data_IF_688584295876
#
_entry.id   IF_688584295876
#
_cell.length_a   1.000
_cell.length_b   1.000
_cell.length_c   1.000
_cell.angle_alpha   90.00
_cell.angle_beta   90.00
_cell.angle_gamma   90.00
#
_symmetry.space_group_name_H-M   'P 1'
#
loop_
_entity.id
_entity.type
_entity.pdbx_description
1 polymer ?
#
# COMPACT_ATOMS: atom_id res chain seq x y z
N UNK A 1 -9.73 -22.53 -4.70
CA UNK A 1 -9.14 -21.36 -4.53
C UNK A 1 -10.09 -20.89 -4.59
N UNK A 2 -11.13 -19.90 -3.47
CA UNK A 2 -11.83 -18.73 -3.78
C UNK A 2 -11.31 -17.42 -4.00
N UNK A 3 -11.78 -16.80 -5.00
CA UNK A 3 -11.32 -15.42 -5.32
C UNK A 3 -11.12 -14.40 -4.07
N UNK A 4 -9.99 -14.01 -3.37
CA UNK A 4 -9.23 -13.04 -2.61
C UNK A 4 -9.24 -14.35 -1.63
N UNK A 5 -8.72 -15.24 -1.61
CA UNK A 5 -8.02 -16.12 -0.70
C UNK A 5 -6.69 -15.94 -0.41
N UNK A 6 -6.02 -16.10 0.82
CA UNK A 6 -4.68 -16.39 0.99
C UNK A 6 -4.15 -17.63 1.72
N UNK A 7 -3.01 -17.81 1.37
CA UNK A 7 -2.05 -19.21 1.65
C UNK A 7 -1.60 -18.67 2.41
N UNK A 8 -0.82 -19.06 3.64
CA UNK A 8 0.52 -19.03 4.31
C UNK A 8 1.44 -20.37 4.19
N UNK A 9 2.19 -20.15 3.29
CA UNK A 9 3.05 -21.29 3.07
C UNK A 9 4.89 -21.14 3.93
N UNK A 10 5.20 -22.19 4.32
CA UNK A 10 6.72 -22.54 4.51
C UNK A 10 7.26 -22.39 4.11
N UNK A 11 8.17 -21.20 4.52
CA UNK A 11 9.31 -20.03 3.24
C UNK A 11 10.48 -21.69 3.11
N UNK A 12 10.58 -22.47 4.16
CA UNK A 12 11.64 -23.29 3.89
C UNK A 12 11.71 -24.91 3.40
N UNK A 13 10.44 -24.79 2.69
CA UNK A 13 9.86 -26.39 2.14
C UNK A 13 9.26 -25.66 0.82
N UNK A 14 9.90 -26.59 -0.64
CA UNK A 14 9.52 -26.59 -1.92
C UNK A 14 8.33 -26.31 -1.77
N UNK A 15 7.66 -24.97 -2.46
CA UNK A 15 5.98 -24.88 -2.87
C UNK A 15 5.85 -24.76 -4.48
N UNK A 16 5.02 -25.82 -4.71
CA UNK A 16 5.23 -26.20 -6.16
C UNK A 16 3.45 -25.61 -6.86
N UNK A 17 3.80 -24.86 -7.35
CA UNK A 17 2.14 -23.78 -7.99
C UNK A 17 2.20 -24.15 -9.12
N UNK A 18 0.68 -24.49 -9.27
CA UNK A 18 -0.09 -25.35 -10.22
C UNK A 18 -1.21 -24.29 -10.96
N UNK A 19 -1.44 -23.79 -12.02
CA UNK A 19 -2.45 -23.08 -12.90
C UNK A 19 -3.45 -24.64 -13.51
N UNK A 20 -4.44 -24.42 -13.50
CA UNK A 20 -5.84 -25.07 -14.16
C UNK A 20 -5.77 -24.33 -16.01
N UNK A 21 -6.92 -24.74 -16.34
CA UNK A 21 -6.84 -24.05 -17.37
C UNK A 21 -7.55 -22.46 -17.85
N UNK A 22 -7.70 -22.40 -16.94
CA UNK A 22 -8.11 -20.93 -16.94
C UNK A 22 -6.62 -19.71 -16.23
N UNK A 23 -7.39 -18.49 -17.12
CA UNK A 23 -6.57 -17.88 -16.18
C UNK A 23 -6.16 -17.56 -15.33
N UNK A 24 -5.09 -17.00 -13.95
CA UNK A 24 -5.24 -16.83 -13.00
C UNK A 24 -4.50 -15.47 -12.63
N UNK A 25 -4.63 -14.82 -11.38
CA UNK A 25 -3.70 -14.21 -10.91
C UNK A 25 -3.38 -13.92 -9.52
N UNK A 26 -2.01 -14.24 -9.29
CA UNK A 26 -1.72 -14.14 -8.02
C UNK A 26 -0.53 -13.57 -7.02
N UNK A 27 -0.69 -12.79 -6.34
CA UNK A 27 0.42 -12.20 -5.26
C UNK A 27 1.29 -12.84 -4.37
N UNK A 28 2.41 -13.34 -4.71
CA UNK A 28 3.41 -14.16 -4.10
C UNK A 28 3.96 -12.90 -2.94
N UNK A 29 3.58 -12.86 -1.84
CA UNK A 29 4.54 -12.01 -0.96
C UNK A 29 5.53 -12.75 -0.20
N UNK A 30 7.11 -12.87 0.03
CA UNK A 30 8.11 -12.87 1.02
C UNK A 30 8.95 -12.02 1.55
N UNK A 31 9.44 -12.16 2.70
CA UNK A 31 10.21 -11.22 3.35
C UNK A 31 10.91 -11.97 4.59
N UNK A 32 12.06 -11.51 4.89
CA UNK A 32 12.99 -12.41 5.87
C UNK A 32 12.28 -11.51 7.25
N UNK A 33 11.72 -12.27 8.59
CA UNK A 33 11.08 -11.35 9.77
C UNK A 33 12.36 -10.60 9.85
N UNK A 34 11.69 -9.02 10.17
CA UNK A 34 12.12 -8.05 11.09
C UNK A 34 12.95 -8.54 12.49
N UNK A 35 11.79 -9.61 12.89
CA UNK A 35 12.12 -10.04 14.23
C UNK A 35 12.09 -8.99 15.68
N UNK A 36 11.10 -7.92 15.82
CA UNK A 36 11.17 -6.72 16.71
C UNK A 36 9.80 -7.32 17.56
N UNK A 37 9.13 -6.46 17.72
CA UNK A 37 7.92 -6.13 18.50
C UNK A 37 7.21 -5.06 17.39
N UNK A 38 5.98 -5.36 17.42
CA UNK A 38 5.04 -5.18 16.75
C UNK A 38 3.65 -4.50 17.61
N UNK A 39 3.72 -3.07 17.59
CA UNK A 39 2.45 -2.62 18.30
C UNK A 39 1.47 -1.42 17.05
N UNK A 40 0.54 -1.80 17.04
CA UNK A 40 -0.12 -1.50 15.82
C UNK A 40 -1.92 -0.67 16.32
N UNK A 41 -1.97 0.54 16.69
CA UNK A 41 -3.05 1.14 16.24
C UNK A 41 -3.64 2.13 15.18
N UNK A 42 -4.92 2.09 14.54
CA UNK A 42 -4.92 3.11 13.70
C UNK A 42 -4.14 2.86 12.59
N UNK A 43 -3.41 3.84 11.91
CA UNK A 43 -2.45 3.84 10.77
C UNK A 43 -1.11 3.94 11.39
N UNK A 44 -0.98 4.02 12.53
CA UNK A 44 0.32 3.57 13.06
C UNK A 44 0.74 2.37 13.47
N UNK A 45 2.17 2.26 13.08
CA UNK A 45 2.97 0.67 13.49
C UNK A 45 4.35 1.36 14.21
N UNK A 46 4.34 0.64 15.36
CA UNK A 46 5.94 1.01 16.07
C UNK A 46 6.09 -0.05 16.51
N UNK A 47 6.85 -0.13 17.44
CA UNK A 47 7.47 -1.43 18.23
C UNK A 47 6.96 -1.40 19.97
N UNK A 48 6.20 -0.28 20.45
CA UNK A 48 5.70 -0.30 21.76
C UNK A 48 4.03 0.59 21.40
N UNK A 49 3.94 0.50 22.66
CA UNK A 49 2.51 1.01 22.82
C UNK A 49 2.62 2.94 23.24
N UNK A 50 3.89 3.36 23.78
CA UNK A 50 4.43 5.20 24.49
C UNK A 50 4.51 5.29 22.40
N UNK A 51 5.58 4.90 22.08
CA UNK A 51 5.41 5.18 20.77
C UNK A 51 4.43 5.14 19.82
N UNK A 52 3.42 4.34 19.83
CA UNK A 52 2.35 4.86 19.48
C UNK A 52 1.62 6.04 20.13
N UNK A 53 1.63 6.62 21.14
CA UNK A 53 1.16 7.77 21.68
C UNK A 53 1.73 8.54 21.24
N UNK A 54 3.21 8.70 21.10
CA UNK A 54 3.90 10.00 20.81
C UNK A 54 3.74 10.47 19.32
N UNK A 55 3.60 8.66 18.21
CA UNK A 55 3.28 8.91 16.66
C UNK A 55 1.88 10.07 16.58
N UNK A 56 0.78 9.54 17.61
CA UNK A 56 -0.12 10.84 17.42
C UNK A 56 0.04 11.62 18.26
N UNK A 57 0.57 12.53 18.99
CA UNK A 57 1.31 13.55 19.46
C UNK A 57 1.58 14.39 18.32
N UNK A 58 2.19 13.64 17.43
CA UNK A 58 3.36 14.52 16.44
C UNK A 58 1.82 14.57 15.34
N UNK A 59 1.64 13.63 15.21
CA UNK A 59 0.64 13.64 13.90
C UNK A 59 -0.63 14.66 14.70
N UNK A 60 -0.88 14.94 15.48
CA UNK A 60 -1.72 15.91 16.21
C UNK A 60 -1.28 17.55 15.60
N UNK A 61 -0.02 17.68 16.38
CA UNK A 61 1.18 18.65 16.22
C UNK A 61 1.32 19.52 15.01
N UNK A 62 1.65 18.32 13.58
CA UNK A 62 2.33 18.76 13.03
C UNK A 62 1.52 17.80 12.12
N UNK A 63 0.30 17.49 11.84
CA UNK A 63 -0.20 16.55 10.83
C UNK A 63 0.73 15.56 10.29
N UNK A 64 1.65 15.73 9.09
CA UNK A 64 2.51 14.89 8.79
C UNK A 64 3.57 15.56 8.06
N UNK A 65 4.76 16.23 9.51
CA UNK A 65 5.66 17.11 9.28
C UNK A 65 5.20 18.43 8.89
N UNK A 66 4.23 19.11 8.68
CA UNK A 66 3.92 20.39 8.22
C UNK A 66 2.81 20.41 6.88
N UNK A 67 2.45 19.49 7.09
CA UNK A 67 1.57 19.37 5.38
C UNK A 67 1.17 20.49 4.20
N UNK A 68 2.37 20.21 3.54
CA UNK A 68 2.49 21.40 2.40
C UNK A 68 1.20 22.25 1.46
N UNK A 69 0.07 20.92 2.08
CA UNK A 69 -0.60 21.29 0.31
C UNK A 69 -1.54 22.15 1.74
N UNK A 70 -2.67 22.85 0.94
CA UNK A 70 -3.93 23.42 1.45
C UNK A 70 -5.02 22.93 2.20
N UNK A 71 -5.87 22.42 0.91
CA UNK A 71 -6.81 20.67 1.40
C UNK A 71 -6.04 19.68 3.01
N UNK A 72 -6.83 19.08 3.88
CA UNK A 72 -6.57 17.96 4.40
C UNK A 72 -6.22 16.97 3.38
N UNK A 73 -6.50 16.79 2.29
CA UNK A 73 -6.74 15.63 0.95
C UNK A 73 -6.25 16.27 0.01
N UNK A 74 -5.14 15.34 -0.63
CA UNK A 74 -4.51 15.85 -2.10
C UNK A 74 -5.66 15.01 -2.70
N UNK A 75 -6.62 15.04 -3.12
CA UNK A 75 -8.28 15.15 -3.98
C UNK A 75 -7.70 15.37 -5.21
N UNK A 76 -8.15 14.18 -6.54
CA UNK A 76 -7.75 15.65 -7.92
C UNK A 76 -9.56 15.66 -7.61
N UNK A 77 -9.16 17.19 -8.78
CA UNK A 77 -10.99 17.05 -9.14
C UNK A 77 -11.38 16.22 -9.61
N UNK A 78 -13.36 16.20 -9.36
CA UNK A 78 -13.68 15.02 -10.47
C UNK A 78 -13.79 14.93 -11.52
N UNK A 79 -13.71 16.07 -12.09
CA UNK A 79 -13.29 16.36 -13.93
C UNK A 79 -11.87 16.25 -14.03
N UNK A 80 -11.47 15.56 -13.30
CA UNK A 80 -9.85 15.43 -13.83
C UNK A 80 -9.86 13.76 -14.34
N UNK A 81 -9.39 13.30 -15.62
CA UNK A 81 -9.85 12.54 -16.10
C UNK A 81 -8.22 11.71 -15.22
N UNK A 82 -8.16 10.38 -15.98
CA UNK A 82 -6.99 9.63 -15.39
C UNK A 82 -5.56 10.22 -16.00
N UNK A 83 -4.77 10.62 -15.45
CA UNK A 83 -2.93 10.80 -15.86
C UNK A 83 -2.03 9.70 -14.75
N UNK A 84 -1.23 9.99 -15.66
CA UNK A 84 0.44 9.30 -14.88
C UNK A 84 1.29 11.07 -15.18
N UNK A 85 1.59 11.05 -14.10
CA UNK A 85 2.59 12.44 -14.00
C UNK A 85 4.23 11.69 -13.47
N UNK A 86 4.69 11.47 -14.54
CA UNK A 86 6.30 11.38 -14.44
C UNK A 86 7.26 12.45 -13.54
N UNK A 87 8.04 11.67 -13.10
CA UNK A 87 9.46 12.74 -12.59
C UNK A 87 9.86 13.46 -13.33
N UNK A 88 9.76 13.65 -14.30
CA UNK A 88 10.24 14.55 -15.42
C UNK A 88 9.16 15.71 -15.22
N UNK A 89 7.98 15.39 -14.76
CA UNK A 89 7.36 16.39 -15.20
C UNK A 89 5.94 16.39 -15.79
N UNK A 90 6.56 15.08 -17.33
CA UNK A 90 5.36 14.71 -17.94
C UNK A 90 3.69 14.42 -18.02
N UNK A 91 3.11 14.59 -18.12
CA UNK A 91 1.93 14.05 -17.42
C UNK A 91 0.78 13.01 -18.89
N UNK A 92 0.64 11.82 -18.71
CA UNK A 92 -0.01 11.18 -19.98
C UNK A 92 -1.26 10.51 -19.61
N UNK A 93 -2.29 11.25 -20.35
CA UNK A 93 -3.38 10.18 -20.54
C UNK A 93 -3.94 9.20 -20.87
N UNK A 94 -4.66 8.14 -20.67
CA UNK A 94 -4.78 7.03 -20.90
C UNK A 94 -5.24 7.81 -22.77
N UNK A 95 -4.56 7.50 -23.70
CA UNK A 95 -5.39 6.66 -25.18
C UNK A 95 -6.47 6.36 -24.56
N UNK A 96 -7.90 6.38 -26.08
CA UNK A 96 -8.74 5.61 -25.73
C UNK A 96 -8.17 4.10 -26.00
N UNK A 97 -9.07 3.38 -25.57
CA UNK A 97 -8.53 2.12 -26.06
C UNK A 97 -9.18 1.83 -26.94
N UNK A 98 -8.45 1.23 -27.66
CA UNK A 98 -9.00 0.66 -28.88
C UNK A 98 -10.29 -0.26 -28.98
N UNK A 99 -10.95 0.34 -29.61
CA UNK A 99 -12.45 -0.29 -29.66
C UNK A 99 -12.68 -1.88 -30.15
#
# INVERSE_FOLDING_TARGET
VHPNSAIEVRADVPCTLTNGDTESELLVLQGRPIAESVAQYGPFVMNTSTEIEQAFADYRRTQFGGWPWGPSDPTHPRDQQRFARHADGRVQTPSALPA
#
